data_IF_345485335198
#
_entry.id   IF_345485335198
#
_cell.length_a   1.000
_cell.length_b   1.000
_cell.length_c   1.000
_cell.angle_alpha   90.00
_cell.angle_beta   90.00
_cell.angle_gamma   90.00
#
_symmetry.space_group_name_H-M   'P 1'
#
loop_
_entity.id
_entity.type
_entity.pdbx_description
1 polymer ?
#
# COMPACT_ATOMS: atom_id res chain seq x y z
N UNK A 1 -0.04 24.91 21.68
CA UNK A 1 0.26 24.63 20.93
C UNK A 1 1.08 25.83 20.47
N UNK A 2 2.60 25.66 20.26
CA UNK A 2 3.43 25.89 19.66
C UNK A 2 3.69 25.99 18.21
N UNK A 3 3.68 26.66 17.38
CA UNK A 3 4.04 26.57 16.09
C UNK A 3 5.12 26.04 15.66
N UNK A 4 4.86 24.80 15.03
CA UNK A 4 6.28 23.93 14.98
C UNK A 4 7.35 24.22 14.48
N UNK A 5 8.73 23.98 14.55
CA UNK A 5 9.42 25.25 14.10
C UNK A 5 10.16 24.21 13.00
N UNK A 6 10.84 24.64 11.52
CA UNK A 6 11.32 23.73 10.93
C UNK A 6 12.18 22.72 10.49
N UNK A 7 12.85 22.86 12.24
CA UNK A 7 13.61 21.28 12.55
C UNK A 7 12.55 20.93 13.66
N UNK A 8 11.66 20.87 14.16
CA UNK A 8 10.76 20.05 14.88
C UNK A 8 10.09 19.24 13.90
N UNK A 9 9.80 20.30 13.01
CA UNK A 9 9.06 18.94 11.84
C UNK A 9 9.83 18.08 10.99
N UNK A 10 10.77 18.65 10.88
CA UNK A 10 11.85 17.49 10.03
C UNK A 10 12.45 16.24 10.75
N UNK A 11 12.53 16.02 12.23
CA UNK A 11 12.75 15.31 13.16
C UNK A 11 11.36 14.33 13.38
N UNK A 12 9.92 15.37 13.46
CA UNK A 12 9.15 14.08 13.42
C UNK A 12 8.69 13.70 12.20
N UNK A 13 9.32 13.81 11.26
CA UNK A 13 9.32 13.59 9.72
C UNK A 13 10.32 12.27 10.08
N UNK A 14 11.45 12.12 10.09
CA UNK A 14 12.39 11.71 10.47
C UNK A 14 12.25 10.40 11.04
N UNK A 15 11.24 10.45 12.17
CA UNK A 15 10.79 9.18 12.87
C UNK A 15 9.58 8.66 11.97
N UNK A 16 8.64 9.46 11.49
CA UNK A 16 7.70 8.70 10.63
C UNK A 16 8.45 7.99 9.30
N UNK A 17 9.74 7.98 8.64
CA UNK A 17 9.93 7.80 7.92
C UNK A 17 10.74 6.51 8.50
N UNK A 18 11.43 6.36 9.65
CA UNK A 18 12.03 5.44 10.14
C UNK A 18 10.82 4.35 10.66
N UNK A 19 9.65 4.66 11.04
CA UNK A 19 8.72 3.90 11.35
C UNK A 19 7.86 3.39 10.04
N UNK A 20 7.54 4.17 9.31
CA UNK A 20 6.89 3.60 7.89
C UNK A 20 8.39 2.26 7.21
N UNK A 21 9.79 2.74 7.42
CA UNK A 21 10.48 1.14 6.93
C UNK A 21 10.33 0.53 7.81
N UNK A 22 9.67 0.63 9.22
CA UNK A 22 10.11 -1.29 9.84
C UNK A 22 8.65 -1.96 9.26
N UNK A 23 7.85 -0.99 9.12
CA UNK A 23 6.26 -1.43 8.95
C UNK A 23 6.71 -2.01 7.79
N UNK A 24 7.33 -1.56 6.88
CA UNK A 24 7.38 -2.23 5.11
C UNK A 24 8.15 -3.73 5.43
N UNK A 25 9.17 -3.60 6.31
CA UNK A 25 10.25 -4.76 6.45
C UNK A 25 9.52 -5.77 7.45
N UNK A 26 9.25 -5.37 8.54
CA UNK A 26 8.69 -6.73 9.53
C UNK A 26 7.22 -6.14 9.63
N UNK A 27 6.42 -5.53 9.03
CA UNK A 27 4.99 -5.27 10.07
C UNK A 27 5.10 -4.37 11.06
N UNK A 28 3.54 -4.61 11.60
CA UNK A 28 3.54 -3.57 13.07
C UNK A 28 4.02 -3.80 14.35
N UNK A 29 4.40 -5.42 14.25
CA UNK A 29 5.20 -5.68 15.57
C UNK A 29 6.60 -5.29 15.68
N UNK A 30 6.88 -5.00 14.51
CA UNK A 30 8.90 -4.53 14.15
C UNK A 30 8.41 -2.44 14.67
N UNK A 31 7.04 -2.08 14.41
CA UNK A 31 7.50 -0.42 14.90
C UNK A 31 7.04 -0.42 16.62
N UNK A 32 8.19 -0.20 17.46
CA UNK A 32 8.40 0.33 18.59
C UNK A 32 9.00 1.81 19.01
N UNK A 33 8.73 1.96 19.73
CA UNK A 33 9.64 3.30 20.23
C UNK A 33 10.92 3.59 19.99
N UNK A 34 11.56 2.27 20.13
CA UNK A 34 13.05 2.13 20.74
C UNK A 34 13.77 1.54 19.03
N UNK A 35 12.89 0.97 18.55
CA UNK A 35 13.21 0.96 17.49
C UNK A 35 13.11 1.74 16.19
N UNK A 36 12.44 2.70 16.43
CA UNK A 36 11.93 4.03 15.55
C UNK A 36 13.27 5.22 15.70
N UNK A 37 13.31 5.53 17.07
CA UNK A 37 14.51 6.14 17.31
C UNK A 37 15.40 6.20 17.11
N UNK A 38 15.91 4.42 17.34
CA UNK A 38 17.29 3.88 16.74
C UNK A 38 17.76 4.35 15.31
N UNK A 39 16.56 3.85 14.56
CA UNK A 39 16.67 3.76 13.01
C UNK A 39 16.50 5.43 12.57
N UNK A 40 16.03 6.32 13.37
CA UNK A 40 15.81 7.77 12.63
C UNK A 40 17.08 8.52 13.24
N UNK A 41 18.09 7.67 14.21
CA UNK A 41 19.21 8.53 14.64
C UNK A 41 19.01 9.18 15.67
N UNK A 42 17.63 9.46 16.29
CA UNK A 42 17.43 9.94 17.42
C UNK A 42 17.04 9.74 18.57
N UNK A 43 16.98 10.78 19.86
CA UNK A 43 17.17 9.92 21.02
C UNK A 43 15.76 9.64 21.44
N UNK A 44 15.82 8.23 21.99
CA UNK A 44 14.57 7.88 22.10
C UNK A 44 13.51 8.72 23.13
N UNK A 45 13.89 10.02 23.95
CA UNK A 45 12.94 11.40 24.16
C UNK A 45 12.53 11.44 23.02
N UNK A 46 12.60 12.12 21.89
CA UNK A 46 11.92 12.33 20.80
C UNK A 46 10.56 11.32 20.29
N UNK A 47 10.63 10.27 20.39
CA UNK A 47 9.14 9.45 19.89
C UNK A 47 8.19 10.02 20.77
N UNK A 48 8.69 9.95 21.84
CA UNK A 48 7.64 10.31 22.99
C UNK A 48 6.96 12.30 23.32
N UNK A 49 8.06 12.60 22.38
CA UNK A 49 8.02 14.05 22.23
C UNK A 49 7.15 14.50 21.11
N UNK A 50 7.40 13.90 20.37
CA UNK A 50 6.28 14.26 19.30
C UNK A 50 4.97 12.90 18.82
N UNK A 51 5.08 11.93 19.49
CA UNK A 51 3.96 11.24 19.27
C UNK A 51 3.18 10.49 21.06
N UNK A 52 1.82 11.16 21.10
CA UNK A 52 1.29 10.89 22.16
C UNK A 52 1.26 9.07 22.59
N UNK A 53 1.83 8.46 21.62
CA UNK A 53 1.13 6.77 21.43
C UNK A 53 1.99 6.34 20.50
N UNK A 54 2.60 4.97 20.87
CA UNK A 54 2.63 4.00 19.47
C UNK A 54 1.50 3.81 18.42
N UNK A 55 0.51 3.99 18.79
CA UNK A 55 -0.93 4.31 17.50
C UNK A 55 -0.76 5.25 17.20
N UNK A 56 -0.51 6.58 17.43
CA UNK A 56 -0.38 7.75 16.55
C UNK A 56 0.64 7.95 15.94
N UNK A 57 1.94 6.78 16.36
CA UNK A 57 2.71 6.69 15.10
C UNK A 57 2.96 5.75 14.40
N UNK A 58 2.12 4.69 14.48
CA UNK A 58 1.79 3.32 13.72
C UNK A 58 0.60 3.92 12.79
N UNK A 59 -0.33 4.83 12.68
CA UNK A 59 -1.21 6.03 11.81
C UNK A 59 -0.21 6.42 11.24
N UNK A 60 0.56 7.63 11.79
CA UNK A 60 1.56 8.40 10.70
C UNK A 60 2.63 7.24 9.78
N UNK A 61 2.92 6.62 10.45
CA UNK A 61 3.76 5.30 9.76
C UNK A 61 2.77 4.61 8.44
N UNK A 62 2.08 4.05 8.73
CA UNK A 62 0.77 4.00 7.69
C UNK A 62 0.75 4.28 6.83
N UNK A 63 0.00 5.56 7.01
CA UNK A 63 -0.18 6.97 5.92
C UNK A 63 0.70 7.55 5.16
N UNK A 64 2.07 7.48 5.85
CA UNK A 64 3.04 8.12 5.04
C UNK A 64 3.33 7.10 4.03
N UNK A 65 3.50 5.81 4.53
CA UNK A 65 3.57 4.81 3.78
C UNK A 65 2.68 4.31 2.13
N UNK A 66 1.41 4.03 2.86
CA UNK A 66 0.62 4.31 1.62
C UNK A 66 0.58 5.70 0.86
N UNK A 67 0.37 6.61 1.00
CA UNK A 67 0.77 7.90 0.24
C UNK A 67 1.75 7.58 -1.05
N UNK A 68 2.88 7.36 -0.02
CA UNK A 68 4.36 7.07 -1.32
C UNK A 68 3.69 6.47 -2.20
N UNK A 69 2.76 5.11 -1.82
CA UNK A 69 2.67 3.88 -3.03
C UNK A 69 1.83 4.60 -3.60
N UNK A 70 0.67 5.58 -3.75
CA UNK A 70 -0.76 6.46 -4.29
C UNK A 70 0.39 7.47 -5.04
N UNK A 71 1.11 8.07 -4.81
CA UNK A 71 1.82 9.07 -5.57
C UNK A 71 2.69 8.46 -6.30
N UNK A 72 3.37 7.23 -6.35
CA UNK A 72 4.07 6.28 -7.15
C UNK A 72 3.28 6.11 -8.29
N UNK A 73 2.40 5.34 -7.75
CA UNK A 73 0.68 4.97 -8.90
C UNK A 73 0.40 5.63 -9.63
N UNK A 74 0.46 7.26 -8.92
CA UNK A 74 -0.22 8.04 -10.21
C UNK A 74 0.88 8.26 -11.12
N UNK A 75 1.79 8.33 -10.34
CA UNK A 75 3.04 8.76 -11.35
C UNK A 75 3.27 8.10 -12.51
N UNK A 76 3.22 6.41 -12.15
CA UNK A 76 3.52 5.34 -13.18
C UNK A 76 2.33 5.38 -13.95
N UNK A 77 1.33 5.76 -13.45
CA UNK A 77 -0.06 6.00 -14.86
C UNK A 77 0.23 6.80 -15.96
N UNK A 78 0.87 7.93 -15.69
CA UNK A 78 1.42 9.31 -16.39
C UNK A 78 2.56 8.73 -16.94
N UNK A 79 3.16 7.71 -16.90
CA UNK A 79 4.38 7.24 -17.78
C UNK A 79 4.09 6.17 -18.72
N UNK A 80 3.04 5.72 -18.34
CA UNK A 80 2.69 4.40 -19.19
C UNK A 80 1.59 4.87 -19.78
N UNK A 81 0.68 5.97 -19.80
CA UNK A 81 -0.82 6.25 -20.06
C UNK A 81 -0.91 6.14 -21.98
N UNK A 82 0.03 6.32 -22.41
CA UNK A 82 0.18 6.02 -24.15
C UNK A 82 0.21 4.56 -24.55
N UNK A 83 0.20 4.04 -23.34
CA UNK A 83 0.22 2.20 -23.56
C UNK A 83 -0.17 1.47 -22.48
N UNK A 84 -1.92 2.29 -22.07
CA UNK A 84 -2.67 1.82 -21.63
C UNK A 84 -3.62 0.69 -22.11
N UNK A 85 -3.60 0.68 -23.49
CA UNK A 85 -4.82 -0.15 -24.31
C UNK A 85 -3.61 -1.62 -24.50
N UNK A 86 -2.72 -1.84 -23.76
CA UNK A 86 -2.52 -3.34 -23.67
C UNK A 86 -2.67 -3.64 -22.44
N UNK A 87 -3.60 -4.79 -22.48
CA UNK A 87 -3.67 -5.65 -21.06
C UNK A 87 -3.04 -5.99 -20.40
N UNK A 88 -1.16 -6.06 -21.16
CA UNK A 88 -0.57 -6.75 -19.98
C UNK A 88 -0.16 -5.45 -19.25
N UNK A 89 0.04 -4.28 -19.59
CA UNK A 89 0.62 -2.63 -19.50
C UNK A 89 -0.27 -2.59 -18.26
N UNK A 90 -1.75 -2.16 -18.63
CA UNK A 90 -2.63 -2.53 -17.44
C UNK A 90 -2.80 -3.03 -16.87
N UNK A 91 -2.58 -4.44 -16.98
CA UNK A 91 -2.51 -5.48 -15.82
C UNK A 91 -1.49 -5.63 -14.73
N UNK A 92 -0.29 -5.01 -15.41
CA UNK A 92 0.81 -5.03 -14.77
C UNK A 92 0.91 -3.69 -13.29
N UNK A 93 0.07 -2.80 -14.44
CA UNK A 93 -0.04 -1.41 -13.16
C UNK A 93 -0.85 -1.56 -12.57
N UNK A 94 -2.13 -2.43 -12.37
CA UNK A 94 -3.00 -2.96 -11.55
C UNK A 94 -2.52 -3.44 -9.86
N UNK A 95 -1.56 -4.78 -10.70
CA UNK A 95 -0.84 -5.58 -9.85
C UNK A 95 0.11 -4.68 -8.78
N UNK A 96 0.91 -3.80 -10.13
CA UNK A 96 1.93 -3.05 -8.75
C UNK A 96 0.94 -2.13 -8.24
N UNK A 97 0.08 -1.95 -7.98
CA UNK A 97 -0.91 -0.70 -7.14
C UNK A 97 -1.27 -1.79 -5.77
N UNK A 98 -1.69 -3.37 -6.21
CA UNK A 98 -2.33 -3.99 -5.16
C UNK A 98 -1.31 -5.18 -4.45
N UNK A 99 -0.41 -5.39 -5.04
CA UNK A 99 0.76 -6.51 -4.70
C UNK A 99 1.89 -5.36 -4.46
N UNK A 100 2.23 -4.28 -4.81
CA UNK A 100 3.60 -3.87 -4.57
C UNK A 100 4.63 -3.72 -6.07
N UNK A 101 6.05 -3.24 -6.17
CA UNK A 101 6.34 -3.50 -7.48
C UNK A 101 7.18 -4.78 -7.00
N UNK A 102 7.53 -5.31 -6.31
CA UNK A 102 8.04 -6.36 -6.11
C UNK A 102 7.67 -7.70 -6.84
N UNK A 103 8.42 -8.33 -7.97
CA UNK A 103 8.28 -9.62 -8.16
C UNK A 103 8.41 -10.93 -7.11
N UNK A 104 8.73 -10.53 -5.99
CA UNK A 104 9.33 -11.38 -5.22
C UNK A 104 8.02 -12.13 -4.41
N UNK A 105 7.54 -13.21 -4.23
CA UNK A 105 6.65 -14.01 -3.38
C UNK A 105 6.99 -13.89 -1.96
N UNK A 106 7.93 -13.08 -1.39
CA UNK A 106 8.48 -13.24 -0.06
C UNK A 106 7.71 -11.39 0.14
N UNK A 107 7.82 -10.81 -0.57
CA UNK A 107 7.30 -9.33 -0.78
C UNK A 107 5.77 -9.01 -0.71
N UNK A 108 4.76 -10.37 -1.15
CA UNK A 108 3.55 -10.71 -1.68
C UNK A 108 3.12 -10.92 -0.60
N UNK A 109 4.14 -11.76 0.36
CA UNK A 109 3.33 -12.57 1.38
C UNK A 109 3.32 -11.44 2.52
N UNK A 110 4.90 -10.90 2.89
CA UNK A 110 5.01 -9.22 3.60
C UNK A 110 3.78 -8.31 4.10
N UNK A 111 3.38 -8.34 2.26
CA UNK A 111 2.30 -6.78 2.16
C UNK A 111 1.05 -7.74 2.86
N UNK A 112 0.79 -9.05 2.64
CA UNK A 112 -0.41 -9.72 3.03
C UNK A 112 -0.69 -9.84 4.96
N UNK A 113 0.36 -10.14 5.56
CA UNK A 113 0.89 -10.13 6.47
C UNK A 113 0.17 -8.66 7.12
N UNK A 114 0.84 -7.59 6.81
CA UNK A 114 0.54 -6.15 7.31
C UNK A 114 -1.09 -5.68 6.64
N UNK A 115 -1.44 -6.16 5.51
CA UNK A 115 -2.99 -6.05 5.43
C UNK A 115 -3.74 -6.51 6.38
N UNK A 116 -3.52 -8.07 6.36
CA UNK A 116 -5.10 -8.63 7.40
C UNK A 116 -4.15 -8.61 8.92
N UNK A 117 -3.31 -8.06 9.15
CA UNK A 117 -2.86 -7.35 10.41
C UNK A 117 -3.29 -6.42 11.16
N UNK A 118 -3.91 -5.06 10.04
CA UNK A 118 -5.25 -4.17 10.38
C UNK A 118 -6.29 -4.79 10.84
N UNK A 119 -6.68 -6.00 10.67
CA UNK A 119 -8.23 -6.06 11.25
C UNK A 119 -7.57 -6.12 12.87
N UNK A 120 -6.91 -6.43 13.53
CA UNK A 120 -6.58 -6.04 15.01
C UNK A 120 -6.87 -5.54 15.50
N UNK A 121 -6.61 -3.81 14.50
CA UNK A 121 -6.13 -2.33 14.88
C UNK A 121 -7.38 -0.94 14.34
N UNK A 122 -8.45 -1.37 15.36
CA UNK A 122 -9.58 -0.39 15.03
C UNK A 122 -9.18 1.14 15.34
N UNK A 123 -8.40 1.33 15.50
CA UNK A 123 -7.75 2.96 15.46
C UNK A 123 -7.25 3.13 14.62
N UNK A 124 -7.18 2.45 13.47
CA UNK A 124 -6.34 2.40 11.75
C UNK A 124 -8.03 2.46 10.60
N UNK A 125 -9.01 2.36 11.24
CA UNK A 125 -10.61 1.94 10.82
C UNK A 125 -10.35 3.29 9.81
N UNK A 126 -10.43 4.76 9.99
CA UNK A 126 -10.82 5.84 9.83
C UNK A 126 -9.76 6.41 8.56
N UNK A 127 -8.51 5.91 9.07
CA UNK A 127 -6.93 5.89 7.56
C UNK A 127 -7.40 4.98 6.63
N UNK A 128 -7.71 3.93 6.93
CA UNK A 128 -7.58 2.67 6.10
C UNK A 128 -8.83 2.84 5.10
N UNK A 129 -10.40 3.41 5.61
CA UNK A 129 -11.06 3.69 4.78
C UNK A 129 -11.13 4.86 3.58
N UNK A 130 -10.30 6.14 4.11
CA UNK A 130 -9.90 6.98 3.06
C UNK A 130 -8.51 6.01 2.44
N UNK A 131 -7.37 5.48 2.26
CA UNK A 131 -6.83 5.39 1.84
C UNK A 131 -7.26 4.07 0.59
N UNK A 132 -8.33 3.36 1.32
CA UNK A 132 -8.94 2.30 0.60
C UNK A 132 -9.60 2.99 -0.71
N UNK A 133 -10.59 4.26 -0.14
CA UNK A 133 -10.75 5.05 -1.14
C UNK A 133 -10.19 5.97 -2.12
N UNK A 134 -9.38 6.34 -1.92
CA UNK A 134 -8.31 7.09 -3.40
C UNK A 134 -7.10 5.37 -3.87
N UNK A 135 -7.39 4.69 -3.01
CA UNK A 135 -6.78 3.65 -4.30
C UNK A 135 -7.76 2.78 -5.13
N UNK A 136 -9.00 2.95 -4.74
CA UNK A 136 -9.91 2.49 -5.92
C UNK A 136 -10.03 3.61 -6.74
N UNK A 137 -9.88 5.03 -6.38
CA UNK A 137 -9.94 6.28 -7.10
C UNK A 137 -9.45 5.89 -8.19
N UNK A 138 -8.02 5.91 -7.91
CA UNK A 138 -6.87 5.78 -8.92
C UNK A 138 -6.98 4.68 -9.86
N UNK A 139 -7.22 3.22 -9.05
CA UNK A 139 -7.12 2.37 -10.18
C UNK A 139 -8.51 2.10 -11.34
N UNK A 140 -9.64 3.20 -10.77
CA UNK A 140 -10.85 3.84 -11.81
C UNK A 140 -10.34 4.68 -12.56
N UNK A 141 -9.17 5.65 -12.56
CA UNK A 141 -8.82 6.30 -13.19
C UNK A 141 -8.11 5.54 -14.45
N UNK A 142 -7.46 4.55 -13.83
CA UNK A 142 -6.29 3.92 -15.14
C UNK A 142 -7.60 3.33 -15.97
N UNK A 143 -8.58 2.25 -15.50
CA UNK A 143 -9.32 1.72 -16.28
C UNK A 143 -9.49 2.69 -17.28
N UNK A 144 -10.48 4.09 -16.75
CA UNK A 144 -11.16 5.08 -17.58
C UNK A 144 -10.00 6.07 -18.65
N UNK A 145 -8.85 6.16 -18.64
CA UNK A 145 -7.57 5.90 -19.02
C UNK A 145 -6.88 5.30 -20.23
N UNK A 146 -7.73 3.59 -19.68
CA UNK A 146 -6.96 2.73 -20.74
C UNK A 146 -8.14 2.22 -21.84
N UNK A 147 -9.29 3.14 -22.13
CA UNK A 147 -10.86 3.33 -22.53
C UNK A 147 -11.81 2.32 -21.91
N UNK A 148 -11.09 1.72 -20.98
CA UNK A 148 -12.37 0.60 -20.17
C UNK A 148 -13.32 1.43 -19.49
N UNK A 149 -14.71 0.69 -19.85
CA UNK A 149 -15.61 1.35 -19.02
C UNK A 149 -16.05 0.64 -18.13
N UNK A 150 -15.62 0.58 -16.98
CA UNK A 150 -15.73 -0.24 -15.55
C UNK A 150 -16.89 0.45 -14.61
N UNK A 151 -17.80 0.11 -14.38
CA UNK A 151 -18.24 0.80 -12.98
C UNK A 151 -17.74 0.56 -11.83
N UNK A 152 -17.96 1.19 -10.97
CA UNK A 152 -17.53 1.11 -9.54
C UNK A 152 -17.68 -0.41 -8.82
N UNK A 153 -18.56 -1.38 -9.40
CA UNK A 153 -18.75 -2.55 -8.59
C UNK A 153 -17.81 -3.28 -9.27
N UNK A 154 -17.51 -3.15 -10.83
CA UNK A 154 -17.03 -4.50 -11.89
C UNK A 154 -15.37 -3.79 -10.90
N UNK A 155 -14.89 -2.79 -10.80
CA UNK A 155 -13.54 -2.46 -10.18
C UNK A 155 -13.63 -2.77 -9.18
N UNK A 156 -14.71 -3.24 -8.31
CA UNK A 156 -14.15 -3.95 -6.88
C UNK A 156 -14.00 -5.49 -6.60
N UNK A 157 -14.70 -5.63 -7.66
CA UNK A 157 -14.76 -7.20 -8.26
C UNK A 157 -13.51 -8.05 -8.69
N UNK A 158 -12.56 -6.98 -9.48
CA UNK A 158 -11.24 -7.50 -10.14
C UNK A 158 -10.06 -7.34 -9.07
N UNK A 159 -10.79 -6.25 -7.46
CA UNK A 159 -9.71 -6.29 -6.94
C UNK A 159 -10.07 -7.66 -5.80
N UNK A 160 -11.01 -7.77 -5.48
CA UNK A 160 -12.00 -9.66 -4.95
C UNK A 160 -10.79 -10.16 -5.60
N UNK A 161 -10.96 -10.28 -6.93
CA UNK A 161 -10.35 -11.27 -7.75
C UNK A 161 -8.65 -11.32 -7.72
N UNK A 162 -7.77 -10.11 -7.95
CA UNK A 162 -6.99 -9.93 -7.23
C UNK A 162 -6.51 -10.78 -6.27
N UNK A 163 -7.30 -10.58 -4.60
CA UNK A 163 -6.82 -10.66 -3.51
C UNK A 163 -7.29 -12.30 -3.01
N UNK A 164 -8.04 -12.55 -3.70
CA UNK A 164 -8.51 -14.15 -3.65
C UNK A 164 -7.63 -14.97 -4.38
N UNK A 165 -7.24 -14.59 -5.46
CA UNK A 165 -6.37 -15.36 -6.25
C UNK A 165 -4.89 -15.52 -5.43
N UNK A 166 -4.61 -14.38 -4.42
CA UNK A 166 -2.94 -14.77 -4.12
C UNK A 166 -3.27 -15.12 -2.36
N UNK A 167 -4.34 -14.53 -1.69
CA UNK A 167 -4.55 -15.73 -0.91
C UNK A 167 -4.64 -17.14 -1.09
N UNK A 168 -5.48 -17.36 -2.36
CA UNK A 168 -5.71 -19.17 -2.74
C UNK A 168 -4.32 -19.06 -2.76
N UNK A 169 -3.01 -19.44 -3.51
CA UNK A 169 -1.81 -19.16 -3.77
C UNK A 169 -0.99 -18.93 -2.30
N UNK A 170 -1.07 -18.21 -1.58
CA UNK A 170 -0.29 -17.99 -0.66
C UNK A 170 -0.68 -19.47 0.13
N UNK A 171 -2.25 -19.77 0.58
CA UNK A 171 -2.41 -21.11 1.15
C UNK A 171 -1.51 -22.71 0.40
N UNK A 172 -1.57 -22.23 -0.56
CA UNK A 172 -0.76 -23.74 -1.44
C UNK A 172 0.64 -23.37 -2.13
N UNK A 173 0.98 -22.48 -0.92
CA UNK A 173 2.85 -22.06 -0.80
C UNK A 173 3.41 -22.14 -2.23
N UNK A 174 2.54 -21.37 -3.24
CA UNK A 174 2.94 -20.72 -4.57
C UNK A 174 4.02 -20.32 -4.77
N UNK A 175 5.04 -20.39 -5.59
CA UNK A 175 5.88 -19.73 -5.42
C UNK A 175 5.58 -18.24 -6.45
N UNK A 176 4.95 -18.43 -6.97
CA UNK A 176 4.52 -17.08 -7.71
C UNK A 176 2.93 -16.85 -7.57
N UNK A 177 2.69 -15.82 -6.34
CA UNK A 177 1.22 -15.68 -5.92
C UNK A 177 0.90 -14.30 -6.64
N UNK A 178 1.77 -13.42 -7.37
CA UNK A 178 1.85 -12.30 -7.96
C UNK A 178 1.65 -12.93 -9.97
N UNK A 179 2.20 -13.80 -9.94
CA UNK A 179 1.58 -14.71 -11.40
C UNK A 179 0.21 -15.75 -11.56
N UNK A 180 0.02 -15.82 -10.50
CA UNK A 180 -1.48 -16.41 -10.03
C UNK A 180 -2.34 -15.19 -10.20
N UNK A 181 -2.79 -14.47 -9.52
CA UNK A 181 -3.05 -13.01 -9.52
C UNK A 181 -2.95 -12.25 -10.78
N UNK A 182 -2.14 -12.60 -11.87
CA UNK A 182 -1.76 -11.54 -12.77
C UNK A 182 -2.60 -12.09 -14.24
N UNK A 183 -2.04 -13.35 -13.99
CA UNK A 183 -3.36 -14.51 -15.09
C UNK A 183 -4.70 -14.34 -14.90
N UNK A 184 -4.93 -14.60 -13.54
CA UNK A 184 -6.68 -14.03 -13.38
C UNK A 184 -7.62 -13.14 -13.49
N UNK A 185 -6.61 -11.89 -13.31
CA UNK A 185 -6.65 -10.22 -13.49
C UNK A 185 -6.90 -9.94 -15.38
N UNK A 186 -5.83 -10.77 -15.95
CA UNK A 186 -5.75 -11.15 -17.39
C UNK A 186 -7.08 -11.62 -18.15
N UNK A 187 -7.22 -12.40 -18.14
CA UNK A 187 -8.36 -13.29 -17.95
C UNK A 187 -9.93 -12.48 -17.86
N UNK A 188 -9.91 -12.04 -16.82
CA UNK A 188 -11.18 -11.18 -16.57
C UNK A 188 -11.20 -9.98 -17.20
N UNK A 189 -9.78 -9.02 -17.81
CA UNK A 189 -9.97 -8.30 -18.73
C UNK A 189 -10.75 -8.32 -20.17
N UNK A 190 -9.73 -9.83 -20.12
CA UNK A 190 -10.56 -9.84 -21.87
C UNK A 190 -11.94 -10.46 -22.40
N UNK A 191 -12.77 -10.79 -20.70
CA UNK A 191 -14.19 -10.84 -21.13
C UNK A 191 -14.76 -9.76 -21.36
N UNK A 192 -15.20 -9.43 -22.08
CA UNK A 192 -16.11 -8.17 -22.40
C UNK A 192 -17.53 -8.43 -21.80
N UNK A 193 -18.05 -8.30 -21.32
CA UNK A 193 -19.74 -8.34 -20.65
C UNK A 193 -20.64 -7.89 -21.88
#
# INVERSE_FOLDING_TARGET
MTAATPKGERRRQALVEAAAELLADGGFDAVRHRAVAERAGLPLASTTYYFDSLDELIVAATEFHARQELVWGAKRLEEVADRLGDDEVLADLVLDLLLGQSADAEAVVLRYERLVATGRRPYLRPLMRALGGELRGLIYEIFTRSGRRFGRERVEELIALVDGAVVNALIEVDSDPRGVAGRMLRTALSRQD
#
